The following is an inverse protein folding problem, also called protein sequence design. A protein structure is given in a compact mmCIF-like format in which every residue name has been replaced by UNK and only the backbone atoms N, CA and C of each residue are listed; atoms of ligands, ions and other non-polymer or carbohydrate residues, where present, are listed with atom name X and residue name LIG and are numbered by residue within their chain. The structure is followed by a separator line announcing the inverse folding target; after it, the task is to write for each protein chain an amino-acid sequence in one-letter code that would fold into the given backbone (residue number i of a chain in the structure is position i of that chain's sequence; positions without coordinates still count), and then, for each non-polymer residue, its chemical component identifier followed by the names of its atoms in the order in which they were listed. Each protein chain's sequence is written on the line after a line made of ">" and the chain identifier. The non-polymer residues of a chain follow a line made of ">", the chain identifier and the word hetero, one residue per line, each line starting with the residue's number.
data_IF_784984375455
#
_entry.id   IF_784984375455
#
_cell.length_a   1.000
_cell.length_b   1.000
_cell.length_c   1.000
_cell.angle_alpha   90.00
_cell.angle_beta   90.00
_cell.angle_gamma   90.00
#
_symmetry.space_group_name_H-M   'P 1'
#
loop_
_entity.id
_entity.type
_entity.pdbx_description
1 polymer ?
#
# COMPACT_ATOMS: atom_id res chain seq x y z
N UNK A 1 -73.58 52.69 58.83
CA UNK A 1 -73.51 53.15 57.53
C UNK A 1 -72.09 52.46 57.38
N UNK A 2 -72.17 50.88 56.91
CA UNK A 2 -72.07 50.36 55.45
C UNK A 2 -70.56 50.98 54.98
N UNK A 3 -69.75 49.75 54.73
CA UNK A 3 -69.29 48.75 53.48
C UNK A 3 -68.28 47.98 53.76
N UNK A 4 -68.79 47.02 52.83
CA UNK A 4 -67.99 45.53 53.02
C UNK A 4 -66.90 45.27 52.39
N UNK A 5 -65.55 45.20 52.68
CA UNK A 5 -64.22 44.78 51.96
C UNK A 5 -63.68 43.03 52.13
N UNK A 6 -63.71 42.22 51.18
CA UNK A 6 -63.96 40.40 51.07
C UNK A 6 -63.06 40.02 50.99
N UNK A 7 -62.68 38.53 51.58
CA UNK A 7 -62.21 37.35 51.28
C UNK A 7 -60.75 37.77 51.28
N UNK A 8 -60.60 37.09 52.91
CA UNK A 8 -58.50 36.19 52.63
C UNK A 8 -58.70 34.93 52.74
N UNK A 9 -58.38 34.45 51.10
CA UNK A 9 -58.13 33.14 51.41
C UNK A 9 -57.30 32.53 50.02
N UNK A 10 -55.78 32.65 50.24
CA UNK A 10 -54.96 31.41 50.42
C UNK A 10 -54.87 31.53 49.18
N UNK A 11 -53.29 32.12 48.70
CA UNK A 11 -52.47 31.39 47.66
C UNK A 11 -51.13 31.69 47.69
N UNK A 12 -50.70 30.34 48.12
CA UNK A 12 -49.34 29.34 47.83
C UNK A 12 -48.05 30.39 47.19
N UNK A 13 -46.69 30.56 48.95
CA UNK A 13 -45.26 30.15 47.79
C UNK A 13 -44.41 30.21 48.98
N UNK A 14 -44.07 29.23 49.23
CA UNK A 14 -43.01 28.87 50.39
C UNK A 14 -42.48 27.64 50.58
N UNK A 15 -40.99 27.25 50.36
CA UNK A 15 -40.48 25.94 51.07
C UNK A 15 -41.06 24.31 50.76
N UNK A 16 -40.54 23.82 49.78
CA UNK A 16 -39.56 22.69 50.78
C UNK A 16 -38.05 22.21 49.27
N UNK A 17 -37.20 22.58 49.38
CA UNK A 17 -36.10 21.52 49.22
C UNK A 17 -35.95 20.30 48.70
N UNK A 18 -35.74 20.23 47.07
CA UNK A 18 -35.41 19.38 46.60
C UNK A 18 -34.24 19.51 45.66
N UNK A 19 -33.17 19.11 45.41
CA UNK A 19 -32.46 19.06 44.13
C UNK A 19 -30.97 20.00 43.91
N UNK A 20 -30.45 20.25 44.41
CA UNK A 20 -29.10 21.26 44.52
C UNK A 20 -27.49 20.15 44.79
N UNK A 21 -28.43 18.80 44.51
CA UNK A 21 -27.17 18.10 44.75
C UNK A 21 -26.88 17.09 43.19
N UNK A 22 -26.71 17.86 42.05
CA UNK A 22 -25.72 18.15 41.11
C UNK A 22 -24.29 17.50 41.45
N UNK A 23 -24.24 16.76 42.02
CA UNK A 23 -22.42 16.46 42.28
C UNK A 23 -21.84 16.56 40.98
N UNK A 24 -20.97 17.13 40.78
CA UNK A 24 -19.74 17.02 39.70
C UNK A 24 -19.56 15.85 39.15
N UNK A 25 -20.41 15.59 37.34
CA UNK A 25 -19.61 14.39 37.05
C UNK A 25 -19.36 15.11 35.46
N UNK A 26 -19.83 16.16 35.28
CA UNK A 26 -19.90 16.70 33.91
C UNK A 26 -18.83 17.74 33.28
N UNK A 27 -17.06 18.07 33.78
CA UNK A 27 -16.15 18.69 33.69
C UNK A 27 -14.90 18.23 33.22
N UNK A 28 -15.04 16.40 33.39
CA UNK A 28 -13.90 15.88 32.37
C UNK A 28 -14.00 15.10 31.63
N UNK A 29 -15.47 15.54 31.10
CA UNK A 29 -16.05 14.77 29.27
C UNK A 29 -15.51 15.56 28.35
N UNK A 30 -15.05 17.04 28.25
CA UNK A 30 -14.97 17.49 27.52
C UNK A 30 -13.86 17.70 27.35
N UNK A 31 -12.48 18.17 27.75
CA UNK A 31 -11.10 17.91 27.86
C UNK A 31 -10.61 16.92 26.49
N UNK A 32 -11.12 15.34 26.80
CA UNK A 32 -11.01 14.50 25.71
C UNK A 32 -11.64 14.82 24.35
N UNK A 33 -12.61 15.04 24.22
CA UNK A 33 -13.17 15.39 22.79
C UNK A 33 -12.28 16.99 21.93
N UNK A 34 -11.59 17.49 22.32
CA UNK A 34 -10.83 18.80 21.63
C UNK A 34 -9.51 18.15 21.36
N UNK A 35 -9.00 16.99 21.98
CA UNK A 35 -7.62 16.41 21.48
C UNK A 35 -8.33 15.30 20.78
N UNK A 36 -9.04 14.83 20.20
CA UNK A 36 -9.43 13.95 19.11
C UNK A 36 -9.73 14.10 17.66
N UNK A 37 -9.51 16.01 17.72
CA UNK A 37 -10.20 16.72 16.42
C UNK A 37 -8.37 17.26 15.71
N UNK A 38 -7.45 16.85 16.60
CA UNK A 38 -5.85 17.56 15.93
C UNK A 38 -5.01 16.61 15.66
N UNK A 39 -5.27 15.29 15.14
CA UNK A 39 -4.12 14.07 14.61
C UNK A 39 -4.82 13.59 13.62
N UNK A 40 -5.34 14.53 13.08
CA UNK A 40 -6.01 13.86 11.08
C UNK A 40 -5.94 14.52 10.29
N UNK A 41 -4.95 15.62 10.39
CA UNK A 41 -3.76 16.11 9.49
C UNK A 41 -2.88 15.20 9.21
N UNK A 42 -2.97 14.37 8.00
CA UNK A 42 -2.13 13.34 7.20
C UNK A 42 -1.72 11.97 8.10
N UNK A 43 -2.50 11.76 7.48
CA UNK A 43 -2.32 9.84 7.47
C UNK A 43 -1.74 10.24 5.84
N UNK A 44 -0.67 10.77 5.61
CA UNK A 44 -0.32 10.39 3.63
C UNK A 44 -1.10 9.05 3.68
N UNK A 45 -2.03 9.15 3.10
CA UNK A 45 -2.34 7.84 2.03
C UNK A 45 -1.10 7.07 1.22
N UNK A 46 -0.33 6.21 1.92
CA UNK A 46 1.25 5.78 1.02
C UNK A 46 0.80 4.64 0.13
N UNK A 47 0.03 5.07 -0.99
CA UNK A 47 -0.51 4.63 -1.40
C UNK A 47 0.51 4.14 -2.83
N UNK A 48 0.48 2.36 -2.79
CA UNK A 48 1.39 2.04 -4.16
C UNK A 48 0.50 2.42 -4.98
N UNK A 49 1.16 2.49 -6.69
CA UNK A 49 0.61 2.87 -7.89
C UNK A 49 -0.43 1.62 -8.04
N UNK A 50 -1.41 1.83 -8.74
CA UNK A 50 -2.18 0.91 -8.41
C UNK A 50 -2.00 -0.03 -10.15
N UNK A 51 -1.51 -1.56 -9.83
CA UNK A 51 -1.87 -2.50 -11.34
C UNK A 51 -2.64 -1.90 -12.52
N UNK A 52 -1.65 -2.11 -13.35
CA UNK A 52 -2.91 -2.03 -14.78
C UNK A 52 -2.63 -3.39 -15.30
N UNK A 53 -1.73 -3.93 -15.55
CA UNK A 53 -0.85 -5.43 -16.00
C UNK A 53 -0.15 -6.36 -15.48
N UNK A 54 0.25 -7.21 -15.97
CA UNK A 54 1.52 -8.00 -16.12
C UNK A 54 2.95 -7.05 -16.01
N UNK A 55 2.66 -5.91 -16.45
CA UNK A 55 3.82 -4.84 -16.98
C UNK A 55 3.27 -3.21 -16.83
N UNK A 56 3.95 -2.85 -16.05
CA UNK A 56 3.41 -1.39 -15.52
C UNK A 56 4.39 -0.30 -15.47
N UNK A 57 4.51 0.20 -16.57
CA UNK A 57 6.06 0.87 -16.70
C UNK A 57 5.46 2.55 -16.30
N UNK A 58 5.82 2.78 -14.85
CA UNK A 58 5.32 4.35 -14.87
C UNK A 58 6.72 5.41 -15.07
N UNK A 59 7.75 4.81 -15.47
CA UNK A 59 8.49 5.64 -15.87
C UNK A 59 8.89 6.08 -17.85
N UNK A 60 7.75 5.33 -18.21
CA UNK A 60 7.62 5.06 -19.49
C UNK A 60 9.22 5.00 -20.46
N UNK A 61 9.84 4.05 -19.96
CA UNK A 61 10.88 3.66 -20.13
C UNK A 61 10.71 2.33 -21.39
N UNK A 62 10.19 1.75 -21.61
CA UNK A 62 9.27 0.67 -22.40
C UNK A 62 8.77 1.34 -23.34
N UNK A 63 8.76 0.95 -25.14
CA UNK A 63 7.58 1.32 -26.04
C UNK A 63 6.42 0.39 -26.01
N UNK A 64 5.52 0.77 -26.35
CA UNK A 64 4.61 -0.46 -26.30
C UNK A 64 4.39 -1.62 -26.90
N UNK A 65 5.29 -2.06 -27.94
CA UNK A 65 5.95 -3.39 -28.28
C UNK A 65 6.51 -3.54 -27.54
N UNK A 66 7.48 -2.95 -26.61
CA UNK A 66 8.52 -3.90 -25.80
C UNK A 66 7.26 -4.72 -24.78
N UNK A 67 6.36 -3.54 -24.29
CA UNK A 67 5.38 -4.20 -22.97
C UNK A 67 4.31 -5.09 -23.67
N UNK A 68 4.17 -5.05 -25.15
CA UNK A 68 3.31 -6.05 -25.41
C UNK A 68 4.38 -7.65 -24.93
N UNK A 69 5.37 -7.28 -25.75
CA UNK A 69 6.57 -8.45 -26.14
C UNK A 69 6.76 -9.12 -24.67
N UNK A 70 6.43 -8.43 -23.37
CA UNK A 70 7.09 -9.14 -22.06
C UNK A 70 5.93 -9.42 -21.41
N UNK A 71 4.58 -8.96 -21.80
CA UNK A 71 3.44 -9.28 -21.16
C UNK A 71 3.03 -10.58 -21.77
N UNK A 72 3.27 -10.97 -22.77
CA UNK A 72 2.94 -11.84 -23.96
C UNK A 72 4.08 -12.69 -23.43
N UNK A 73 4.78 -12.62 -23.01
CA UNK A 73 6.39 -13.92 -22.40
C UNK A 73 5.76 -14.30 -20.99
N UNK A 74 5.37 -13.23 -20.38
CA UNK A 74 4.96 -13.54 -18.80
C UNK A 74 3.18 -14.52 -18.92
N UNK A 75 2.49 -14.13 -19.99
CA UNK A 75 0.97 -14.73 -20.17
C UNK A 75 1.07 -15.84 -20.58
N UNK A 76 2.20 -16.46 -21.07
CA UNK A 76 2.30 -17.43 -21.77
C UNK A 76 3.13 -18.55 -20.45
N UNK A 77 3.81 -18.59 -20.10
CA UNK A 77 4.71 -19.08 -18.69
C UNK A 77 3.55 -19.07 -17.81
N UNK A 78 2.58 -18.58 -17.24
CA UNK A 78 1.89 -18.52 -16.40
C UNK A 78 0.62 -19.20 -16.92
N UNK A 79 0.08 -19.47 -17.26
CA UNK A 79 -0.36 -19.91 -18.28
C UNK A 79 0.03 -21.64 -18.49
N UNK A 80 1.07 -21.43 -18.64
CA UNK A 80 1.67 -23.50 -18.23
C UNK A 80 1.98 -23.75 -17.03
N UNK A 81 1.89 -22.74 -15.57
CA UNK A 81 1.79 -22.81 -14.94
C UNK A 81 1.99 -22.54 -13.58
N UNK A 82 0.79 -21.80 -13.90
CA UNK A 82 0.50 -20.87 -12.68
C UNK A 82 1.12 -20.09 -11.71
N UNK A 83 2.26 -19.74 -12.03
CA UNK A 83 3.61 -19.09 -11.83
C UNK A 83 2.64 -17.48 -12.10
N UNK A 84 2.87 -16.02 -11.21
CA UNK A 84 2.59 -14.93 -11.22
C UNK A 84 3.61 -14.34 -11.14
N UNK A 85 3.87 -13.32 -12.55
CA UNK A 85 5.70 -12.48 -12.81
C UNK A 85 4.51 -11.42 -12.80
N UNK A 86 4.90 -9.88 -12.36
CA UNK A 86 4.82 -8.58 -12.73
C UNK A 86 6.27 -7.64 -12.92
N UNK A 87 6.01 -7.10 -13.31
CA UNK A 87 6.98 -6.02 -13.91
C UNK A 87 6.51 -4.20 -13.70
N UNK A 88 7.03 -3.86 -12.50
CA UNK A 88 6.99 -2.36 -12.73
C UNK A 88 7.87 -1.86 -12.14
N UNK A 89 7.93 -0.55 -12.94
CA UNK A 89 8.89 0.42 -13.13
C UNK A 89 8.58 2.29 -12.59
N UNK A 90 9.32 2.06 -11.14
CA UNK A 90 8.83 3.48 -10.50
C UNK A 90 9.79 4.50 -10.65
N UNK A 91 9.98 6.06 -10.59
CA UNK A 91 10.09 6.90 -10.51
C UNK A 91 10.77 7.29 -9.15
N UNK A 92 10.17 7.34 -8.24
CA UNK A 92 10.15 7.16 -6.38
C UNK A 92 9.50 6.44 -5.70
N UNK A 93 10.47 5.87 -4.88
CA UNK A 93 10.08 5.37 -3.61
C UNK A 93 9.53 6.23 -2.30
N UNK A 94 8.99 7.58 -2.59
CA UNK A 94 8.63 8.28 -1.59
C UNK A 94 6.88 7.53 -0.77
N UNK A 95 6.99 7.73 0.56
CA UNK A 95 8.15 8.71 1.18
C UNK A 95 9.39 7.43 1.88
N UNK A 96 9.44 6.30 1.49
CA UNK A 96 10.40 5.34 1.68
C UNK A 96 11.67 5.62 1.14
N UNK A 97 13.00 5.65 2.19
CA UNK A 97 13.94 5.88 2.16
C UNK A 97 14.86 4.92 1.53
N UNK A 98 14.21 3.19 2.00
CA UNK A 98 15.22 2.43 0.93
C UNK A 98 14.85 1.74 -0.01
N UNK A 99 14.30 1.83 -1.16
CA UNK A 99 14.15 1.00 -2.25
C UNK A 99 13.67 -0.15 -2.53
N UNK A 100 14.68 -1.09 -1.23
CA UNK A 100 14.39 -2.54 -1.33
C UNK A 100 12.59 -2.90 -0.40
N UNK A 101 12.99 -1.95 0.87
CA UNK A 101 11.81 -2.19 1.61
C UNK A 101 10.30 -1.73 0.68
N UNK A 102 10.66 -0.47 0.12
CA UNK A 102 9.26 -0.20 -1.00
C UNK A 102 8.83 -1.30 -1.40
N UNK A 103 9.96 -2.09 -2.20
CA UNK A 103 9.96 -2.74 -3.42
C UNK A 103 9.05 -4.13 -2.77
N UNK A 104 9.87 -4.56 -1.77
CA UNK A 104 9.00 -5.92 -1.34
C UNK A 104 7.30 -5.56 -0.49
N UNK A 105 7.16 -4.47 -0.15
CA UNK A 105 5.66 -4.13 0.30
C UNK A 105 4.95 -3.69 -0.46
N UNK A 106 5.25 -2.93 -1.85
CA UNK A 106 4.68 -2.75 -3.16
C UNK A 106 4.16 -4.45 -3.12
N UNK A 107 5.14 -5.34 -3.50
CA UNK A 107 4.93 -6.60 -3.96
C UNK A 107 3.86 -7.35 -2.76
N UNK A 108 4.03 -7.22 -1.68
CA UNK A 108 2.72 -7.51 -0.82
C UNK A 108 1.58 -7.03 -1.28
N UNK A 109 1.46 -6.22 -1.20
CA UNK A 109 -0.05 -5.37 -1.42
C UNK A 109 -0.60 -5.54 -2.65
N UNK A 110 0.20 -6.04 -3.46
CA UNK A 110 -0.06 -5.97 -4.91
C UNK A 110 -1.15 -7.62 -4.66
N UNK A 111 -0.73 -8.31 -3.65
CA UNK A 111 -0.79 -9.51 -3.81
C UNK A 111 -0.05 -10.86 -4.93
N UNK A 112 0.78 -10.14 -5.36
CA UNK A 112 1.44 -11.45 -6.80
C UNK A 112 1.78 -12.50 -6.17
N UNK A 113 1.16 -13.53 -7.15
CA UNK A 113 0.77 -15.09 -6.43
C UNK A 113 -0.47 -15.28 -6.37
N UNK A 114 -0.68 -16.78 -6.56
CA UNK A 114 -1.64 -17.63 -6.42
C UNK A 114 -1.79 -17.89 -4.50
N UNK A 115 -2.75 -17.55 -3.97
CA UNK A 115 -3.52 -17.16 -2.51
C UNK A 115 -2.47 -18.46 -1.29
N UNK A 116 -2.64 -20.27 -2.10
CA UNK A 116 -2.33 -21.41 -1.30
C UNK A 116 -1.02 -21.81 -1.92
N UNK A 117 -0.61 -20.98 -2.88
CA UNK A 117 0.75 -21.35 -3.69
C UNK A 117 2.27 -20.48 -3.65
N UNK A 118 1.48 -19.42 -3.13
CA UNK A 118 2.71 -18.26 -3.11
C UNK A 118 4.07 -18.30 -3.63
N UNK A 119 3.56 -18.19 -5.13
CA UNK A 119 4.24 -18.71 -6.43
C UNK A 119 4.31 -17.29 -7.39
N UNK A 120 4.65 -16.27 -6.70
CA UNK A 120 4.69 -14.91 -7.09
C UNK A 120 5.96 -14.24 -7.38
N UNK A 121 6.27 -13.37 -8.21
CA UNK A 121 7.23 -12.48 -8.37
C UNK A 121 7.33 -11.36 -8.69
N UNK A 122 7.57 -10.54 -8.58
CA UNK A 122 7.83 -9.21 -8.67
C UNK A 122 8.95 -8.47 -9.36
N UNK A 123 9.44 -7.57 -9.99
CA UNK A 123 10.42 -7.19 -11.00
C UNK A 123 10.26 -5.70 -10.23
N UNK A 124 10.69 -4.84 -9.65
CA UNK A 124 10.51 -3.70 -9.42
C UNK A 124 11.98 -3.02 -9.72
N UNK A 125 11.90 -1.85 -10.62
CA UNK A 125 12.92 -1.42 -11.37
C UNK A 125 12.68 0.76 -11.63
N UNK A 126 14.02 1.07 -11.42
CA UNK A 126 13.60 2.21 -11.14
C UNK A 126 14.88 2.76 -12.07
N UNK A 127 14.67 3.37 -13.32
CA UNK A 127 15.58 3.86 -14.31
C UNK A 127 16.08 5.29 -13.48
N UNK A 128 15.43 5.98 -12.44
CA UNK A 128 15.52 7.43 -11.71
C UNK A 128 16.42 7.16 -10.63
N UNK A 129 16.55 6.49 -9.87
CA UNK A 129 17.15 5.62 -8.68
C UNK A 129 18.37 4.69 -8.66
N UNK A 130 18.40 4.34 -10.54
CA UNK A 130 18.89 3.42 -10.42
C UNK A 130 19.44 1.95 -10.08
N UNK A 131 18.23 1.44 -9.44
CA UNK A 131 17.99 0.22 -8.33
C UNK A 131 17.37 -0.83 -9.29
N UNK A 132 17.35 -1.69 -8.93
CA UNK A 132 16.18 -2.99 -9.43
C UNK A 132 16.01 -4.03 -8.37
N UNK A 133 14.89 -4.40 -8.19
CA UNK A 133 14.81 -5.78 -6.87
C UNK A 133 13.89 -6.71 -7.29
N UNK A 134 14.37 -7.84 -6.78
CA UNK A 134 13.73 -9.12 -7.69
C UNK A 134 12.73 -9.54 -6.31
N UNK A 135 11.47 -9.33 -5.97
CA UNK A 135 10.65 -10.03 -4.85
C UNK A 135 10.11 -11.30 -5.21
N UNK A 136 10.34 -12.22 -4.39
CA UNK A 136 9.82 -13.36 -4.66
C UNK A 136 8.80 -14.34 -3.17
N UNK A 137 7.95 -14.85 -3.48
CA UNK A 137 7.11 -15.27 -2.90
C UNK A 137 7.63 -15.89 -1.96
N UNK A 138 7.22 -17.07 -0.66
CA UNK A 138 7.13 -18.15 -0.33
C UNK A 138 7.64 -19.39 -0.78
N UNK A 139 6.14 -19.70 -1.96
CA UNK A 139 6.53 -20.68 -2.64
C UNK A 139 7.75 -20.72 -3.78
N UNK A 140 7.46 -19.39 -4.24
CA UNK A 140 8.94 -18.73 -5.47
C UNK A 140 10.30 -19.04 -4.79
N UNK A 141 10.44 -19.07 -3.64
CA UNK A 141 11.87 -19.19 -3.22
C UNK A 141 12.90 -20.25 -2.97
N UNK A 142 11.68 -21.42 -3.16
CA UNK A 142 12.43 -22.80 -3.20
C UNK A 142 13.17 -22.66 -4.78
N UNK A 143 12.78 -22.36 -5.85
CA UNK A 143 13.06 -22.37 -7.02
C UNK A 143 13.86 -21.38 -7.50
N UNK A 144 13.54 -19.85 -6.83
CA UNK A 144 14.54 -18.67 -7.21
C UNK A 144 14.86 -18.12 -5.49
N UNK A 145 15.90 -18.92 -5.41
CA UNK A 145 16.42 -18.48 -3.55
C UNK A 145 17.19 -16.43 -3.93
N UNK A 146 17.30 -16.00 -3.11
CA UNK A 146 17.87 -14.58 -2.98
C UNK A 146 19.23 -14.04 -3.51
N UNK A 147 20.17 -15.43 -3.57
CA UNK A 147 21.12 -15.55 -4.07
C UNK A 147 20.76 -15.68 -5.86
N UNK A 148 19.75 -16.45 -6.25
CA UNK A 148 19.68 -16.62 -7.50
C UNK A 148 18.95 -15.15 -8.44
N UNK A 149 18.51 -14.74 -7.59
CA UNK A 149 17.80 -13.47 -8.13
C UNK A 149 18.80 -12.54 -7.99
N UNK A 150 19.73 -12.58 -7.09
CA UNK A 150 21.07 -11.41 -7.46
C UNK A 150 21.54 -11.56 -8.46
N UNK A 151 22.13 -12.78 -8.59
CA UNK A 151 23.34 -13.17 -9.57
C UNK A 151 22.51 -12.98 -11.39
N UNK A 152 21.02 -13.37 -11.19
CA UNK A 152 20.38 -12.71 -12.20
C UNK A 152 20.64 -10.73 -12.83
N UNK A 153 19.88 -10.62 -12.16
CA UNK A 153 20.16 -8.92 -11.60
C UNK A 153 21.78 -8.68 -12.00
N UNK A 154 22.44 -9.16 -11.58
CA UNK A 154 23.45 -8.71 -11.55
C UNK A 154 24.43 -9.15 -12.98
N UNK A 155 24.16 -9.99 -13.77
CA UNK A 155 24.79 -10.81 -14.81
C UNK A 155 24.09 -10.28 -15.90
N UNK A 156 22.99 -10.40 -15.97
CA UNK A 156 21.70 -10.07 -17.40
C UNK A 156 21.26 -8.78 -17.43
N UNK A 157 20.48 -8.49 -15.95
CA UNK A 157 19.49 -7.04 -16.08
C UNK A 157 20.98 -5.61 -15.73
N UNK A 158 21.68 -5.47 -15.29
CA UNK A 158 22.78 -4.23 -15.20
C UNK A 158 23.20 -4.00 -15.57
N UNK A 159 24.14 -4.87 -16.88
CA UNK A 159 25.10 -4.28 -17.95
C UNK A 159 24.08 -4.10 -18.65
N UNK A 160 22.64 -4.04 -18.99
CA UNK A 160 21.81 -4.22 -19.79
C UNK A 160 21.33 -1.91 -19.66
N UNK A 161 21.24 -2.27 -18.27
CA UNK A 161 20.83 -1.05 -17.76
C UNK A 161 21.54 -0.04 -18.15
N UNK A 162 22.62 -0.47 -18.23
CA UNK A 162 23.67 0.67 -18.19
C UNK A 162 23.85 1.20 -19.20
N UNK A 163 24.01 -0.03 -20.04
CA UNK A 163 23.73 0.84 -21.85
C UNK A 163 22.62 1.65 -22.05
N UNK A 164 21.30 1.58 -20.92
CA UNK A 164 20.18 2.49 -21.80
C UNK A 164 19.36 1.46 -21.80
N UNK A 165 19.84 0.00 -21.85
CA UNK A 165 18.66 -0.94 -23.26
C UNK A 165 18.14 -1.51 -22.04
N UNK A 166 17.06 -1.29 -21.40
CA UNK A 166 15.77 -1.64 -20.19
C UNK A 166 15.27 -2.19 -20.74
N UNK A 167 14.63 -2.80 -21.91
CA UNK A 167 13.72 -4.14 -22.36
C UNK A 167 14.87 -5.05 -22.47
N UNK A 168 15.69 -4.85 -23.26
CA UNK A 168 16.78 -6.16 -23.23
C UNK A 168 17.20 -6.95 -21.90
N UNK A 169 17.66 -5.32 -21.22
CA UNK A 169 18.10 -5.94 -19.27
C UNK A 169 16.36 -6.61 -18.54
N UNK A 170 15.38 -6.73 -18.95
CA UNK A 170 13.98 -7.39 -18.13
C UNK A 170 13.96 -8.71 -18.73
N UNK A 171 14.02 -8.29 -20.43
CA UNK A 171 13.74 -9.74 -21.19
C UNK A 171 14.52 -10.86 -20.88
N UNK A 172 16.07 -10.33 -20.69
CA UNK A 172 16.93 -11.68 -20.47
C UNK A 172 17.00 -11.83 -18.91
N UNK A 173 16.57 -11.35 -18.09
CA UNK A 173 16.10 -11.60 -16.84
C UNK A 173 15.33 -12.48 -16.62
N UNK A 174 14.02 -12.20 -17.11
CA UNK A 174 12.67 -13.10 -16.96
C UNK A 174 12.99 -14.00 -17.59
N UNK A 175 13.97 -14.55 -19.18
CA UNK A 175 14.30 -15.68 -19.59
C UNK A 175 14.84 -16.79 -18.59
N UNK A 176 16.39 -16.10 -17.72
CA UNK A 176 16.46 -16.81 -16.34
C UNK A 176 16.17 -16.89 -15.71
N UNK A 177 14.54 -16.34 -15.45
CA UNK A 177 14.23 -16.81 -14.04
C UNK A 177 13.18 -17.61 -14.09
N UNK A 178 12.28 -17.68 -15.72
CA UNK A 178 11.70 -18.57 -16.07
C UNK A 178 12.48 -20.29 -16.23
N UNK A 179 13.96 -19.94 -16.59
CA UNK A 179 14.76 -21.13 -16.71
C UNK A 179 14.81 -21.78 -15.69
N UNK A 180 15.32 -20.96 -14.34
CA UNK A 180 15.66 -21.34 -13.19
C UNK A 180 14.19 -21.88 -12.58
N UNK A 181 13.18 -21.64 -12.74
CA UNK A 181 11.98 -22.05 -11.53
C UNK A 181 11.31 -23.07 -12.47
N UNK A 182 11.72 -24.15 -12.76
CA UNK A 182 10.83 -25.25 -13.54
C UNK A 182 10.29 -26.17 -12.70
#
# INVERSE_FOLDING_TARGET
>A
MLFMKNRRVLILLGLMLSLATYSCSAQEAEFEKQNLGLVSSELIEIGFPKPIGYVNDFENILTPEQEKKLTKLITLYQQKTTNEIVVVTISSTEPYSDFDQYAVEMSNEWGVGKKEKNNGLTIVLSKTLKNVRISTGIGTKKALPDEVCKSIIDRFMVPKFKEGQYYEGISQGLDELIKHWR
#
